data_IF_175558647181
#
_entry.id   IF_175558647181
#
_cell.length_a   1.000
_cell.length_b   1.000
_cell.length_c   1.000
_cell.angle_alpha   90.00
_cell.angle_beta   90.00
_cell.angle_gamma   90.00
#
_symmetry.space_group_name_H-M   'P 1'
#
loop_
_entity.id
_entity.type
_entity.pdbx_description
1 polymer ?
#
# COMPACT_ATOMS: atom_id res chain seq x y z
N UNK A 1 21.52 -18.18 22.68
CA UNK A 1 22.44 -19.79 21.69
C UNK A 1 23.02 -19.53 20.66
N UNK A 2 23.65 -19.32 20.12
CA UNK A 2 24.12 -19.54 18.43
C UNK A 2 23.76 -20.86 18.19
N UNK A 3 22.85 -21.31 17.37
CA UNK A 3 23.00 -22.76 16.62
C UNK A 3 24.18 -23.18 16.01
N UNK A 4 24.57 -24.10 16.40
CA UNK A 4 25.71 -24.66 15.67
C UNK A 4 25.87 -24.91 14.81
N UNK A 5 24.32 -25.20 13.84
CA UNK A 5 24.11 -25.96 12.84
C UNK A 5 22.45 -25.63 12.13
N UNK A 6 22.75 -25.02 10.38
CA UNK A 6 21.58 -25.00 10.36
C UNK A 6 21.30 -25.46 9.19
N UNK A 7 20.05 -26.05 9.06
CA UNK A 7 19.46 -27.23 8.31
C UNK A 7 19.59 -26.35 6.80
N UNK A 8 19.49 -27.39 5.34
CA UNK A 8 19.56 -26.30 4.23
C UNK A 8 18.60 -25.64 3.93
N UNK A 9 17.52 -25.58 4.81
CA UNK A 9 16.36 -24.66 4.36
C UNK A 9 16.81 -23.14 5.38
N UNK A 10 16.86 -23.71 6.27
CA UNK A 10 17.68 -22.22 6.64
C UNK A 10 18.74 -21.46 6.61
N UNK A 11 19.75 -22.15 5.69
CA UNK A 11 20.95 -21.56 5.14
C UNK A 11 20.20 -20.98 3.39
N UNK A 12 19.29 -21.94 2.93
CA UNK A 12 19.09 -21.22 1.52
C UNK A 12 18.28 -19.86 1.87
N UNK A 13 17.72 -19.97 3.21
CA UNK A 13 17.01 -18.38 3.92
C UNK A 13 17.59 -17.28 4.28
N UNK A 14 18.77 -17.78 4.40
CA UNK A 14 19.47 -16.96 4.73
C UNK A 14 20.55 -16.57 4.13
N UNK A 15 20.79 -16.71 3.00
CA UNK A 15 21.68 -16.65 2.04
C UNK A 15 20.31 -15.99 0.60
N UNK A 16 19.17 -15.91 0.96
CA UNK A 16 18.51 -15.38 0.03
C UNK A 16 18.81 -16.39 -1.65
N UNK A 17 18.26 -17.84 -1.62
CA UNK A 17 18.78 -18.59 -2.62
C UNK A 17 18.09 -19.73 -2.58
N UNK A 18 17.56 -20.71 -3.54
CA UNK A 18 16.86 -21.85 -3.88
C UNK A 18 17.69 -23.10 -3.12
N UNK A 19 17.19 -23.98 -2.33
CA UNK A 19 17.40 -25.15 -1.44
C UNK A 19 18.44 -26.14 -2.70
N UNK A 20 18.25 -26.08 -3.83
CA UNK A 20 18.81 -26.54 -4.95
C UNK A 20 19.87 -26.10 -5.59
N UNK A 21 19.75 -24.80 -5.18
CA UNK A 21 21.49 -24.15 -5.24
C UNK A 21 22.53 -24.10 -4.12
N UNK A 22 21.59 -24.52 -3.31
CA UNK A 22 22.62 -25.12 -1.74
C UNK A 22 23.50 -26.32 -2.33
N UNK A 23 22.48 -27.48 -2.23
CA UNK A 23 22.61 -28.62 -2.80
C UNK A 23 24.13 -28.62 -3.74
N UNK A 24 23.39 -27.72 -4.73
CA UNK A 24 24.67 -27.86 -6.02
C UNK A 24 25.86 -27.19 -6.21
N UNK A 25 26.26 -26.01 -4.70
CA UNK A 25 27.02 -25.50 -4.19
C UNK A 25 28.12 -26.57 -3.35
N UNK A 26 27.15 -27.33 -3.00
CA UNK A 26 28.15 -28.38 -2.08
C UNK A 26 28.61 -29.74 -2.69
N UNK A 27 27.68 -29.89 -3.84
CA UNK A 27 28.19 -30.71 -4.74
C UNK A 27 29.69 -30.00 -5.37
N UNK A 28 29.50 -29.09 -6.12
CA UNK A 28 30.94 -28.84 -6.59
C UNK A 28 31.74 -28.10 -6.00
N UNK A 29 31.45 -27.57 -4.56
CA UNK A 29 32.77 -27.37 -3.60
C UNK A 29 32.87 -28.23 -2.34
N UNK A 30 32.51 -29.28 -2.63
CA UNK A 30 32.59 -30.23 -2.06
C UNK A 30 34.00 -30.38 -0.83
N UNK A 31 35.10 -30.49 -1.53
CA UNK A 31 36.31 -30.54 -0.68
C UNK A 31 36.09 -29.19 0.54
N UNK A 32 35.97 -27.92 0.02
CA UNK A 32 35.95 -27.41 0.85
C UNK A 32 34.78 -27.18 1.81
N UNK A 33 33.49 -27.24 1.68
CA UNK A 33 32.20 -27.66 1.99
C UNK A 33 31.68 -28.77 2.93
N UNK A 34 32.39 -30.13 2.67
CA UNK A 34 32.58 -31.40 3.29
C UNK A 34 32.52 -31.72 4.80
N UNK A 35 33.69 -30.97 5.34
CA UNK A 35 33.96 -30.78 6.80
C UNK A 35 32.82 -30.07 7.45
N UNK A 36 32.30 -28.96 6.87
CA UNK A 36 31.17 -27.95 7.36
C UNK A 36 29.80 -28.86 7.08
N UNK A 37 29.22 -29.88 6.56
CA UNK A 37 28.58 -30.72 6.37
C UNK A 37 28.19 -31.39 7.67
N UNK A 38 27.24 -31.01 8.22
CA UNK A 38 26.86 -32.65 9.53
C UNK A 38 25.10 -33.10 9.36
N UNK A 39 24.54 -34.37 9.48
CA UNK A 39 23.87 -34.98 9.42
C UNK A 39 22.77 -34.55 10.71
N UNK A 40 22.13 -33.63 10.70
CA UNK A 40 21.37 -33.42 12.20
C UNK A 40 19.62 -33.87 12.14
N UNK A 41 18.59 -34.46 12.47
CA UNK A 41 17.94 -35.23 12.68
C UNK A 41 17.35 -36.08 11.37
N UNK A 42 18.44 -36.86 10.75
CA UNK A 42 18.85 -37.30 9.24
C UNK A 42 18.29 -36.25 8.54
N UNK A 43 18.66 -34.86 8.15
CA UNK A 43 18.78 -34.09 7.30
C UNK A 43 20.27 -33.52 7.46
N UNK A 44 20.80 -32.95 6.18
CA UNK A 44 21.72 -32.02 5.81
C UNK A 44 21.61 -31.20 6.82
N UNK A 45 22.53 -30.48 7.16
CA UNK A 45 23.23 -29.33 8.06
C UNK A 45 24.38 -28.69 7.61
N UNK A 46 24.54 -27.25 7.97
CA UNK A 46 25.44 -26.47 7.63
C UNK A 46 26.31 -25.85 9.20
N UNK A 47 27.44 -26.00 9.34
CA UNK A 47 27.38 -25.12 10.52
C UNK A 47 28.06 -23.70 10.10
N UNK A 48 28.33 -22.93 11.41
CA UNK A 48 28.28 -21.70 10.93
C UNK A 48 29.11 -21.11 10.11
N UNK A 49 30.45 -21.95 10.52
CA UNK A 49 31.38 -21.62 9.30
C UNK A 49 31.11 -22.15 7.87
N UNK A 50 30.72 -22.87 7.52
CA UNK A 50 30.15 -23.00 6.57
C UNK A 50 28.91 -22.43 5.60
N UNK A 51 28.42 -21.61 6.16
CA UNK A 51 27.35 -21.06 5.65
C UNK A 51 28.03 -19.63 5.53
N UNK A 52 28.73 -18.81 6.13
CA UNK A 52 29.76 -17.87 6.18
C UNK A 52 30.57 -18.40 4.53
N UNK A 53 31.15 -19.44 4.79
CA UNK A 53 32.43 -20.05 3.41
C UNK A 53 31.48 -20.44 2.22
N UNK A 54 29.81 -20.93 2.32
CA UNK A 54 29.21 -21.21 1.42
C UNK A 54 28.79 -19.71 0.71
N UNK A 55 28.74 -18.25 1.30
CA UNK A 55 28.61 -17.07 1.39
C UNK A 55 29.51 -16.34 0.75
N UNK A 56 30.53 -16.63 1.11
CA UNK A 56 31.96 -15.91 0.36
C UNK A 56 32.60 -16.71 -1.08
N UNK A 57 32.04 -18.13 -1.34
CA UNK A 57 32.14 -19.05 -2.83
C UNK A 57 31.19 -18.28 -3.64
N UNK A 58 29.93 -18.10 -3.30
CA UNK A 58 29.05 -17.10 -4.30
C UNK A 58 29.15 -16.39 -4.37
N UNK A 59 29.62 -14.97 -3.46
CA UNK A 59 30.15 -13.89 -3.38
C UNK A 59 31.42 -13.81 -5.04
N UNK A 60 32.10 -14.87 -4.70
CA UNK A 60 33.06 -14.83 -5.40
C UNK A 60 32.85 -15.12 -6.87
N UNK A 61 31.92 -15.81 -7.13
CA UNK A 61 31.01 -16.67 -7.94
C UNK A 61 29.43 -16.11 -8.64
N UNK A 62 29.81 -14.54 -8.66
CA UNK A 62 28.26 -13.74 -8.57
C UNK A 62 28.09 -13.44 -9.89
N UNK A 63 26.53 -14.70 -10.33
CA UNK A 63 26.48 -14.68 -11.71
C UNK A 63 25.12 -13.85 -11.88
N UNK A 64 24.54 -12.41 -11.31
CA UNK A 64 23.75 -11.70 -11.16
C UNK A 64 24.01 -10.66 -12.23
N UNK A 65 24.93 -11.50 -13.18
CA UNK A 65 25.02 -10.66 -14.71
C UNK A 65 25.51 -11.64 -15.90
N UNK A 66 24.88 -13.46 -15.97
CA UNK A 66 24.92 -14.37 -16.99
C UNK A 66 23.30 -15.00 -16.69
N UNK A 67 22.30 -14.05 -16.87
CA UNK A 67 21.34 -14.49 -17.00
C UNK A 67 20.56 -15.02 -18.50
N UNK A 68 20.00 -16.00 -18.71
CA UNK A 68 19.59 -16.34 -20.06
C UNK A 68 20.23 -16.97 -21.08
N UNK A 69 20.70 -17.99 -21.41
CA UNK A 69 20.30 -18.94 -22.55
C UNK A 69 21.15 -20.37 -23.25
N UNK A 70 22.09 -20.35 -22.00
CA UNK A 70 22.77 -22.04 -22.50
C UNK A 70 22.98 -22.86 -21.48
N UNK A 71 21.82 -23.77 -21.28
CA UNK A 71 22.08 -25.21 -20.48
C UNK A 71 21.06 -25.76 -20.48
N UNK A 72 20.34 -26.68 -21.61
CA UNK A 72 19.05 -27.10 -21.77
C UNK A 72 19.71 -28.22 -22.03
N UNK A 73 20.75 -28.72 -22.24
CA UNK A 73 21.20 -30.26 -23.07
C UNK A 73 22.15 -30.81 -22.66
N UNK A 74 23.01 -30.49 -21.49
CA UNK A 74 23.96 -31.59 -20.91
C UNK A 74 23.79 -31.94 -19.77
N UNK A 75 22.76 -31.87 -19.37
CA UNK A 75 22.84 -32.28 -17.63
C UNK A 75 21.20 -33.51 -17.79
N UNK A 76 20.84 -33.29 -18.76
CA UNK A 76 20.24 -35.07 -19.05
C UNK A 76 20.82 -35.82 -19.21
N UNK A 77 21.53 -36.27 -19.21
CA UNK A 77 22.58 -37.84 -20.20
C UNK A 77 23.03 -38.13 -18.92
N UNK A 78 23.51 -37.77 -17.68
CA UNK A 78 24.76 -38.64 -16.27
C UNK A 78 24.00 -38.76 -15.18
N UNK A 79 22.67 -38.30 -15.48
CA UNK A 79 21.98 -39.57 -13.76
C UNK A 79 21.49 -40.56 -14.20
N UNK A 80 22.28 -41.29 -13.93
CA UNK A 80 21.63 -42.75 -13.95
C UNK A 80 20.61 -42.78 -13.17
N UNK A 81 19.50 -42.39 -13.65
CA UNK A 81 18.38 -42.63 -13.11
C UNK A 81 17.21 -44.07 -12.55
N UNK A 82 17.40 -44.60 -11.40
CA UNK A 82 17.55 -46.16 -10.95
C UNK A 82 15.70 -46.38 -11.01
N UNK A 83 14.88 -45.66 -11.43
CA UNK A 83 13.40 -45.68 -12.03
C UNK A 83 13.19 -43.93 -12.25
N UNK A 84 13.38 -43.70 -13.67
CA UNK A 84 12.94 -42.87 -13.90
C UNK A 84 11.20 -42.15 -13.73
N UNK A 85 10.44 -43.47 -13.68
CA UNK A 85 9.27 -43.46 -14.27
C UNK A 85 8.47 -42.10 -12.36
N UNK A 86 9.42 -42.91 -11.72
CA UNK A 86 8.75 -42.70 -10.09
C UNK A 86 9.66 -41.20 -9.70
N UNK A 87 10.39 -40.64 -10.44
CA UNK A 87 10.96 -39.77 -10.05
C UNK A 87 10.13 -38.66 -10.99
N UNK A 88 9.68 -39.07 -12.19
CA UNK A 88 8.73 -38.05 -12.98
C UNK A 88 7.48 -37.75 -12.17
N UNK A 89 6.66 -38.78 -11.75
CA UNK A 89 5.52 -38.74 -11.44
C UNK A 89 5.46 -37.75 -9.98
N UNK A 90 6.67 -38.27 -9.16
CA UNK A 90 6.71 -37.08 -7.74
C UNK A 90 6.63 -35.81 -7.81
N UNK A 91 7.92 -35.58 -9.19
CA UNK A 91 7.59 -34.61 -9.71
C UNK A 91 6.31 -33.49 -10.57
N UNK A 92 6.14 -34.51 -10.96
CA UNK A 92 4.61 -34.40 -11.50
C UNK A 92 3.76 -33.52 -10.67
N UNK A 93 3.71 -34.20 -9.48
CA UNK A 93 2.51 -34.31 -8.60
C UNK A 93 2.83 -33.17 -7.57
N UNK A 94 4.14 -32.80 -7.32
CA UNK A 94 5.02 -31.76 -6.57
C UNK A 94 4.64 -30.14 -6.91
N UNK A 95 4.59 -30.31 -8.70
CA UNK A 95 4.53 -28.91 -9.54
C UNK A 95 3.23 -28.91 -9.85
N UNK A 96 2.04 -29.78 -9.81
CA UNK A 96 0.91 -29.71 -10.14
C UNK A 96 0.04 -29.16 -8.73
N UNK A 97 0.17 -29.93 -7.32
CA UNK A 97 0.09 -29.18 -6.24
C UNK A 97 0.47 -27.65 -6.20
N UNK A 98 1.66 -27.55 -6.28
CA UNK A 98 2.46 -26.27 -6.10
C UNK A 98 1.61 -25.31 -7.31
N UNK A 99 1.49 -25.52 -8.34
CA UNK A 99 0.45 -24.66 -9.82
C UNK A 99 -0.80 -24.50 -9.02
N UNK A 100 -1.43 -25.32 -8.70
CA UNK A 100 -3.09 -24.70 -8.04
C UNK A 100 -2.78 -23.72 -6.93
N UNK A 101 -1.59 -24.03 -6.17
CA UNK A 101 -1.50 -23.40 -4.85
C UNK A 101 -1.48 -22.08 -5.21
N UNK A 102 -0.53 -21.92 -6.00
CA UNK A 102 -0.27 -20.48 -7.00
C UNK A 102 -1.31 -19.43 -7.74
N UNK A 103 -2.37 -20.54 -8.52
CA UNK A 103 -3.42 -20.35 -8.65
C UNK A 103 -4.43 -19.62 -8.23
N UNK A 104 -4.53 -20.43 -6.73
CA UNK A 104 -5.42 -19.99 -6.35
C UNK A 104 -4.76 -18.71 -5.16
N UNK A 105 -3.63 -18.35 -4.72
CA UNK A 105 -3.06 -17.49 -4.47
C UNK A 105 -3.14 -16.26 -5.39
N UNK A 106 -2.77 -16.08 -6.28
CA UNK A 106 -3.23 -15.07 -7.75
C UNK A 106 -4.66 -14.79 -7.55
N UNK A 107 -5.87 -15.54 -7.26
CA UNK A 107 -6.71 -15.38 -7.75
C UNK A 107 -7.24 -14.72 -6.33
N UNK A 108 -6.46 -14.56 -5.19
CA UNK A 108 -6.94 -14.18 -4.22
C UNK A 108 -6.56 -12.86 -4.02
N UNK A 109 -5.16 -12.64 -4.69
CA UNK A 109 -4.80 -11.30 -4.54
C UNK A 109 -5.37 -10.29 -5.59
N UNK A 110 -5.98 -10.95 -6.96
CA UNK A 110 -6.55 -10.48 -8.24
C UNK A 110 -8.13 -9.88 -7.22
N UNK A 111 -9.01 -10.48 -6.17
CA UNK A 111 -10.01 -10.53 -5.33
C UNK A 111 -9.85 -8.95 -3.92
N UNK A 112 -8.59 -9.11 -3.76
CA UNK A 112 -8.41 -7.98 -2.52
C UNK A 112 -7.69 -6.64 -3.30
N UNK A 113 -7.01 -7.04 -4.80
CA UNK A 113 -6.86 -5.69 -5.35
C UNK A 113 -8.32 -4.89 -5.99
N UNK A 114 -8.90 -5.93 -6.67
CA UNK A 114 -10.57 -5.23 -6.90
C UNK A 114 -11.37 -4.71 -5.97
N UNK A 115 -11.40 -5.50 -4.54
CA UNK A 115 -11.78 -4.87 -3.40
C UNK A 115 -11.16 -3.55 -2.88
N UNK A 116 -10.01 -3.29 -2.98
CA UNK A 116 -9.16 -2.01 -2.92
C UNK A 116 -9.28 -0.85 -3.91
N UNK A 117 -9.81 -1.94 -4.93
CA UNK A 117 -10.41 -0.24 -6.07
C UNK A 117 -11.39 -0.12 -5.78
N UNK A 118 -12.41 -0.90 -5.24
CA UNK A 118 -13.76 -0.30 -5.24
C UNK A 118 -13.87 0.68 -4.17
N UNK A 119 -13.03 0.30 -3.08
CA UNK A 119 -13.57 0.86 -1.64
C UNK A 119 -12.69 2.51 -2.15
N UNK A 120 -11.82 2.55 -2.89
CA UNK A 120 -11.12 3.67 -2.86
C UNK A 120 -12.13 4.75 -4.16
N UNK A 121 -12.60 4.18 -4.77
CA UNK A 121 -13.64 4.69 -5.91
C UNK A 121 -14.80 5.21 -5.01
N UNK A 122 -15.08 4.52 -3.93
CA UNK A 122 -16.03 4.98 -3.15
C UNK A 122 -16.03 5.78 -2.25
N UNK A 123 -14.52 6.25 -1.80
CA UNK A 123 -14.44 7.04 -0.88
C UNK A 123 -13.93 8.66 -1.59
N UNK A 124 -13.45 8.35 -2.75
CA UNK A 124 -13.47 9.42 -3.87
C UNK A 124 -15.09 9.72 -4.52
N UNK A 125 -15.90 8.90 -4.64
CA UNK A 125 -17.39 9.54 -4.71
C UNK A 125 -17.78 10.10 -3.86
N UNK A 126 -17.71 9.77 -2.38
CA UNK A 126 -17.97 10.10 -1.16
C UNK A 126 -17.67 11.59 -0.88
N UNK A 127 -16.11 11.62 -1.18
CA UNK A 127 -15.64 13.27 -0.89
C UNK A 127 -15.82 14.17 -2.18
N UNK A 128 -16.45 13.73 -2.95
CA UNK A 128 -17.25 14.86 -4.50
C UNK A 128 -18.37 15.39 -3.75
N UNK A 129 -19.07 14.09 -3.42
CA UNK A 129 -20.55 14.78 -2.83
C UNK A 129 -20.21 14.93 -1.60
N UNK A 130 -19.94 15.36 -0.44
CA UNK A 130 -19.71 15.98 0.60
C UNK A 130 -18.85 17.72 -0.11
N UNK A 131 -18.33 17.62 -0.66
CA UNK A 131 -17.87 19.08 -1.15
C UNK A 131 -18.98 19.49 -1.86
N UNK A 132 -19.69 18.80 -2.68
CA UNK A 132 -20.85 19.49 -3.12
C UNK A 132 -22.42 19.86 -2.34
N UNK A 133 -21.94 18.87 -1.57
CA UNK A 133 -23.29 19.66 0.01
C UNK A 133 -22.60 20.93 0.00
N UNK A 134 -21.35 20.76 0.52
CA UNK A 134 -20.90 22.00 1.40
C UNK A 134 -20.51 23.25 0.60
N UNK A 135 -20.53 23.37 -1.18
CA UNK A 135 -20.78 24.60 -1.92
C UNK A 135 -22.09 24.67 -1.32
N UNK A 136 -23.27 24.04 -1.63
CA UNK A 136 -24.82 24.35 -1.96
C UNK A 136 -24.78 25.10 -0.57
N UNK A 137 -24.60 24.37 0.59
CA UNK A 137 -25.09 25.08 2.14
C UNK A 137 -24.33 26.83 2.04
N UNK A 138 -23.07 26.70 1.82
CA UNK A 138 -22.39 27.88 1.38
C UNK A 138 -23.33 29.02 0.56
N UNK A 139 -24.07 28.40 -0.72
CA UNK A 139 -24.33 29.21 -1.37
C UNK A 139 -25.66 29.82 -0.36
N UNK A 140 -26.47 28.89 0.06
CA UNK A 140 -27.36 29.22 0.68
C UNK A 140 -27.45 30.53 1.51
N UNK A 141 -26.24 30.02 3.04
CA UNK A 141 -25.56 30.95 3.19
C UNK A 141 -25.10 32.75 3.39
N UNK A 142 -24.87 32.62 1.85
CA UNK A 142 -24.09 33.94 1.23
C UNK A 142 -25.36 34.56 0.70
N UNK A 143 -26.22 33.85 0.19
CA UNK A 143 -27.77 34.28 -0.18
C UNK A 143 -28.77 34.94 0.97
N UNK A 144 -28.25 34.38 2.07
CA UNK A 144 -29.29 34.79 3.43
C UNK A 144 -28.21 35.87 4.02
N UNK A 145 -27.01 36.11 4.28
CA UNK A 145 -26.09 37.06 4.56
C UNK A 145 -26.47 38.28 3.41
N UNK A 146 -26.77 37.92 2.49
CA UNK A 146 -27.30 39.53 1.29
C UNK A 146 -27.98 40.08 1.52
N UNK A 147 -29.27 38.79 1.31
CA UNK A 147 -30.61 39.48 2.23
C UNK A 147 -30.69 40.13 3.58
N UNK A 148 -29.82 40.08 4.49
CA UNK A 148 -29.75 40.15 5.82
C UNK A 148 -29.45 42.17 5.39
N UNK A 149 -28.24 42.09 4.70
CA UNK A 149 -27.28 43.05 4.29
C UNK A 149 -28.38 44.16 3.68
N UNK A 150 -29.10 43.66 2.73
CA UNK A 150 -29.96 44.28 1.86
C UNK A 150 -31.06 44.85 2.62
N UNK A 151 -31.52 44.44 3.79
CA UNK A 151 -32.75 45.08 4.48
C UNK A 151 -32.16 45.56 4.89
N UNK A 152 -31.10 45.68 5.69
CA UNK A 152 -30.28 46.43 7.01
C UNK A 152 -30.31 47.83 6.50
N UNK A 153 -29.75 47.84 5.00
CA UNK A 153 -29.76 48.66 4.73
C UNK A 153 -30.88 49.39 3.98
N UNK A 154 -31.99 49.36 3.49
CA UNK A 154 -33.04 49.78 3.27
C UNK A 154 -34.17 49.92 5.01
N UNK A 155 -33.70 49.64 5.96
CA UNK A 155 -34.47 49.63 7.31
C UNK A 155 -33.57 50.94 7.53
N UNK A 156 -32.04 51.48 7.63
CA UNK A 156 -31.36 52.21 7.75
C UNK A 156 -31.49 53.40 6.50
N UNK A 157 -32.03 53.71 5.24
CA UNK A 157 -32.62 54.35 4.81
C UNK A 157 -33.99 54.71 5.45
N UNK A 158 -34.87 54.15 5.68
CA UNK A 158 -36.15 54.74 5.84
C UNK A 158 -36.05 55.19 7.48
N UNK A 159 -34.99 54.89 8.03
CA UNK A 159 -34.82 55.87 9.39
C UNK A 159 -33.97 57.13 9.43
N UNK A 160 -33.52 57.41 8.37
CA UNK A 160 -32.91 58.93 8.02
C UNK A 160 -33.37 59.47 8.07
N UNK A 161 -33.97 60.70 8.52
CA UNK A 161 -35.07 61.86 8.35
C UNK A 161 -34.55 62.81 7.24
N UNK A 162 -35.32 62.49 6.00
CA UNK A 162 -35.04 63.41 4.76
C UNK A 162 -34.84 64.54 5.70
N UNK A 163 -33.51 65.42 4.79
CA UNK A 163 -32.70 66.54 4.86
C UNK A 163 -33.76 67.85 4.78
N UNK A 164 -34.76 67.06 3.95
CA UNK A 164 -35.72 68.31 3.35
C UNK A 164 -36.69 68.55 4.65
N UNK A 165 -37.13 67.21 5.21
CA UNK A 165 -38.28 67.62 6.74
C UNK A 165 -37.25 68.13 7.82
N UNK A 166 -36.25 67.76 7.71
CA UNK A 166 -35.15 68.71 8.67
C UNK A 166 -35.04 70.37 8.57
N UNK A 167 -34.97 71.08 7.38
CA UNK A 167 -35.35 72.37 6.95
C UNK A 167 -36.50 72.55 6.69
N UNK A 168 -37.69 71.83 6.38
CA UNK A 168 -39.00 72.75 6.68
C UNK A 168 -39.49 72.02 7.43
N UNK A 169 -39.24 71.66 8.95
CA UNK A 169 -39.96 71.17 10.05
C UNK A 169 -39.92 72.11 11.13
N UNK A 170 -39.08 73.40 10.62
CA UNK A 170 -39.44 74.17 12.08
C UNK A 170 -39.93 75.48 11.18
N UNK A 171 -41.21 75.54 11.82
CA UNK A 171 -42.12 76.41 11.92
C UNK A 171 -43.39 76.38 11.84
N UNK A 172 -43.55 75.89 12.71
CA UNK A 172 -45.07 75.91 13.86
C UNK A 172 -44.93 75.57 14.91
N UNK A 173 -43.96 76.45 15.73
CA UNK A 173 -44.02 76.09 17.34
C UNK A 173 -43.91 78.07 17.98
N UNK A 174 -44.86 79.13 17.50
CA UNK A 174 -44.57 80.05 17.67
C UNK A 174 -46.12 80.91 18.09
N UNK A 175 -46.65 81.01 19.10
CA UNK A 175 -48.23 81.88 19.60
C UNK A 175 -49.28 80.82 20.07
N UNK A 176 -49.86 80.61 20.82
CA UNK A 176 -50.55 81.17 21.61
C UNK A 176 -50.43 80.53 23.57
N UNK A 177 -49.45 81.47 23.62
CA UNK A 177 -49.89 81.32 25.43
C UNK A 177 -50.85 82.65 25.82
N UNK A 178 -51.90 82.47 26.78
CA UNK A 178 -52.08 83.12 27.67
C UNK A 178 -53.51 84.09 27.11
N UNK A 179 -55.04 83.51 27.35
CA UNK A 179 -55.50 84.24 28.84
C UNK A 179 -56.93 83.35 29.02
N UNK A 180 -56.94 82.65 30.36
CA UNK A 180 -57.16 83.14 31.82
C UNK A 180 -58.93 83.37 32.36
N UNK A 181 -59.02 82.11 32.78
CA UNK A 181 -60.10 82.85 33.93
C UNK A 181 -61.26 82.57 33.68
N UNK A 182 -62.35 81.83 35.30
CA UNK A 182 -63.45 81.43 35.40
C UNK A 182 -63.70 80.72 34.69
#
# INVERSE_FOLDING_TARGET
MEKEFYSILEVANLLEITTQAVYKRLQQDKKELDPHVSTVNNKKSLSVEGVKLLASLMQLNDPFTKDVTNTEDSDLQQMKISNPDEIQEELLTYLKDDNERLRTEVQLLKNELAQTRALREQDKQNAIEERREYEEARKRTDTLLLKAMMAQEEAKKKKKPSLLAKLFGRDKEEDSESQNNN
#
